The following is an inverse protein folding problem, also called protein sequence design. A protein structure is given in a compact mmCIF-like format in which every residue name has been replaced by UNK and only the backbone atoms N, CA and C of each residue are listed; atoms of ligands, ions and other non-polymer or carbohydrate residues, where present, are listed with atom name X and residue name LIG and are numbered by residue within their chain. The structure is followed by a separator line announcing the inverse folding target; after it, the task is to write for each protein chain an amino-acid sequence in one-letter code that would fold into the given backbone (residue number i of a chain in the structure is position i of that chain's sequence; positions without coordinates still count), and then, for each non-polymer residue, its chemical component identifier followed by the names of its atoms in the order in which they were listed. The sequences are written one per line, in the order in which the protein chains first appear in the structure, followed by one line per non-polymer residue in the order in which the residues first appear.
data_IF_064560586727
#
_entry.id   IF_064560586727
#
_cell.length_a   1.000
_cell.length_b   1.000
_cell.length_c   1.000
_cell.angle_alpha   90.00
_cell.angle_beta   90.00
_cell.angle_gamma   90.00
#
_symmetry.space_group_name_H-M   'P 1'
#
loop_
_entity.id
_entity.type
_entity.pdbx_description
1 polymer ?
#
# COMPACT_ATOMS: atom_id res chain seq x y z
N UNK A 1 0.20 14.20 14.77
CA UNK A 1 0.48 14.40 13.59
C UNK A 1 1.92 13.79 13.88
N UNK A 2 2.00 12.39 13.70
CA UNK A 2 3.50 11.33 13.85
C UNK A 2 3.04 10.45 12.39
N UNK A 3 3.44 10.23 11.76
CA UNK A 3 3.48 9.52 10.41
C UNK A 3 5.47 9.42 10.43
N UNK A 4 5.37 8.53 10.79
CA UNK A 4 7.25 8.27 10.34
C UNK A 4 7.37 6.72 11.01
N UNK A 5 7.08 5.10 10.35
CA UNK A 5 8.32 4.62 10.31
C UNK A 5 7.74 3.53 9.32
N UNK A 6 7.59 3.13 8.51
CA UNK A 6 7.75 1.84 7.59
C UNK A 6 6.43 1.25 7.45
N UNK A 7 5.07 2.57 7.25
CA UNK A 7 3.86 2.00 7.14
C UNK A 7 3.65 0.82 6.32
N UNK A 8 3.81 -0.17 5.98
CA UNK A 8 2.93 -1.33 5.56
C UNK A 8 4.08 -2.49 4.83
N UNK A 9 5.75 -2.56 5.37
CA UNK A 9 6.89 -3.35 4.61
C UNK A 9 6.55 -4.45 5.66
N UNK A 10 6.05 -5.09 4.83
CA UNK A 10 6.27 -6.54 5.91
C UNK A 10 7.42 -7.46 5.95
N UNK A 11 8.26 -6.88 6.70
CA UNK A 11 9.66 -7.74 6.29
C UNK A 11 9.51 -9.25 7.28
N UNK A 12 9.44 -9.93 7.08
CA UNK A 12 10.42 -11.24 7.79
C UNK A 12 10.90 -12.61 7.08
N UNK A 13 11.73 -12.69 6.24
CA UNK A 13 12.03 -13.65 6.61
C UNK A 13 13.52 -14.37 6.85
N UNK A 14 14.04 -13.95 8.07
CA UNK A 14 15.47 -14.19 8.52
C UNK A 14 15.70 -15.86 8.15
N UNK A 15 16.62 -15.95 7.63
CA UNK A 15 16.66 -18.06 7.01
C UNK A 15 17.91 -18.26 8.33
N UNK A 16 17.60 -18.66 9.46
CA UNK A 16 18.61 -18.90 10.66
C UNK A 16 19.60 -20.12 9.91
N UNK A 17 19.33 -20.56 9.16
CA UNK A 17 20.32 -21.86 8.49
C UNK A 17 21.66 -21.52 7.60
N UNK A 18 21.54 -20.28 7.45
CA UNK A 18 22.83 -19.50 6.72
C UNK A 18 23.84 -19.06 7.72
N UNK A 19 24.39 -20.51 8.76
CA UNK A 19 25.43 -20.00 9.20
C UNK A 19 26.95 -19.62 8.43
N UNK A 20 26.75 -19.06 7.17
CA UNK A 20 27.78 -18.45 6.72
C UNK A 20 28.43 -16.96 6.31
N UNK A 21 29.14 -16.39 7.31
CA UNK A 21 29.34 -15.25 7.31
C UNK A 21 28.66 -14.38 6.14
N UNK A 22 28.41 -13.29 6.72
CA UNK A 22 27.85 -12.11 6.10
C UNK A 22 27.13 -11.83 5.10
N UNK A 23 25.91 -12.41 4.97
CA UNK A 23 24.80 -12.37 3.93
C UNK A 23 23.60 -12.05 4.60
N UNK A 24 23.00 -11.14 5.35
CA UNK A 24 21.92 -10.93 5.43
C UNK A 24 20.76 -10.03 4.52
N UNK A 25 20.15 -11.00 3.82
CA UNK A 25 19.19 -11.03 2.84
C UNK A 25 18.06 -10.24 3.58
N UNK A 26 17.65 -9.38 2.96
CA UNK A 26 15.97 -8.77 3.66
C UNK A 26 14.96 -8.75 2.09
N UNK A 27 14.13 -9.34 2.51
CA UNK A 27 13.04 -9.39 1.02
C UNK A 27 11.70 -8.29 2.18
N UNK A 28 11.73 -7.37 0.89
CA UNK A 28 10.47 -6.63 1.26
C UNK A 28 8.89 -6.85 0.34
N UNK A 29 7.87 -6.40 0.94
CA UNK A 29 6.47 -6.85 0.19
C UNK A 29 5.69 -5.80 1.20
N UNK A 30 5.28 -5.30 0.15
CA UNK A 30 3.90 -4.75 0.85
C UNK A 30 2.42 -4.91 0.96
N UNK A 31 1.62 -4.15 1.72
CA UNK A 31 0.12 -4.98 1.99
C UNK A 31 -0.51 -4.74 0.64
N UNK A 32 -1.73 -5.40 0.85
CA UNK A 32 -2.54 -5.91 -0.06
C UNK A 32 -3.36 -4.29 -0.75
N UNK A 33 -2.97 -3.48 -1.98
CA UNK A 33 -3.68 -2.10 -2.27
C UNK A 33 -2.30 -1.01 -2.05
N UNK A 34 -1.16 -2.03 -1.73
CA UNK A 34 0.39 -0.90 -2.02
C UNK A 34 1.04 -1.46 -3.35
N UNK A 35 1.80 -0.93 -4.45
CA UNK A 35 2.83 -1.22 -4.76
C UNK A 35 4.39 -1.11 -4.23
N UNK A 36 5.38 -1.88 -4.38
CA UNK A 36 6.69 -1.39 -4.21
C UNK A 36 6.85 -1.18 -4.99
N UNK A 37 7.80 0.18 -4.55
CA UNK A 37 8.56 1.07 -5.36
C UNK A 37 10.09 1.34 -4.41
N UNK A 38 11.22 0.64 -5.46
CA UNK A 38 12.02 -0.08 -5.24
C UNK A 38 12.69 -1.46 -5.44
N UNK A 39 14.01 -1.46 -4.62
CA UNK A 39 14.08 -2.84 -4.63
C UNK A 39 13.51 -3.91 -3.58
N UNK A 40 12.82 -4.86 -4.19
CA UNK A 40 12.36 -6.08 -3.37
C UNK A 40 13.36 -6.69 -2.56
N UNK A 41 14.25 -6.83 -2.53
CA UNK A 41 15.53 -7.70 -2.34
C UNK A 41 16.96 -6.59 -2.03
N UNK A 42 17.17 -6.70 -1.01
CA UNK A 42 18.41 -6.02 -0.08
C UNK A 42 19.27 -6.76 0.62
N UNK A 43 20.48 -6.85 0.40
CA UNK A 43 21.73 -7.41 0.91
C UNK A 43 22.75 -6.44 1.91
N UNK A 44 22.82 -6.90 3.19
CA UNK A 44 23.74 -6.24 3.84
C UNK A 44 25.25 -6.80 3.55
N UNK A 45 25.86 -5.49 3.05
CA UNK A 45 27.35 -5.72 2.26
C UNK A 45 28.40 -5.77 3.32
N UNK A 46 29.83 -6.47 3.20
CA UNK A 46 30.91 -6.35 4.13
C UNK A 46 31.41 -4.98 4.58
N UNK A 47 30.67 -4.12 3.54
CA UNK A 47 31.17 -2.68 4.00
C UNK A 47 30.07 -2.40 5.34
N UNK A 48 28.98 -3.01 6.09
CA UNK A 48 28.26 -2.49 7.02
C UNK A 48 26.91 -1.89 6.38
N UNK A 49 26.89 -1.47 4.47
CA UNK A 49 25.96 -0.43 4.13
C UNK A 49 25.11 -2.02 3.83
N UNK A 50 23.92 -1.32 3.59
CA UNK A 50 22.86 -2.06 2.10
C UNK A 50 22.87 -1.47 0.87
N UNK A 51 23.02 -2.93 0.11
CA UNK A 51 23.03 -2.77 -1.43
C UNK A 51 22.60 -2.47 -2.27
N UNK A 52 20.78 -1.50 -1.22
CA UNK A 52 20.47 -0.44 -2.03
C UNK A 52 19.43 -0.27 -1.01
N UNK A 53 19.16 1.12 -1.09
CA UNK A 53 18.07 1.60 -0.45
C UNK A 53 17.27 1.21 0.37
N UNK A 54 16.46 1.53 0.95
CA UNK A 54 14.70 0.88 1.94
C UNK A 54 13.71 1.52 0.80
N UNK A 55 13.09 0.57 0.32
CA UNK A 55 12.30 0.57 -0.38
C UNK A 55 10.75 1.45 -0.14
N UNK A 56 9.98 1.85 -0.68
CA UNK A 56 8.50 2.02 -0.23
C UNK A 56 7.57 1.76 -0.58
N UNK A 57 6.32 1.90 0.06
CA UNK A 57 5.41 1.22 -0.63
C UNK A 57 4.33 2.50 -0.79
N UNK A 58 4.00 2.44 -1.99
CA UNK A 58 2.90 3.84 -2.82
C UNK A 58 1.37 2.74 -3.04
N UNK A 59 0.52 3.28 -2.58
CA UNK A 59 -0.95 3.14 -2.30
C UNK A 59 -1.44 2.74 -3.99
N UNK A 60 -1.82 1.60 -4.66
CA UNK A 60 -2.43 1.56 -5.48
C UNK A 60 -3.37 2.74 -6.11
N UNK A 61 -3.43 3.29 -7.42
CA UNK A 61 -5.05 4.91 -7.34
C UNK A 61 -5.53 3.83 -8.17
N UNK A 62 -6.86 4.43 -7.65
CA UNK A 62 -8.14 3.52 -8.10
C UNK A 62 -8.91 4.17 -8.29
N UNK A 63 -9.76 4.01 -9.78
CA UNK A 63 -10.99 4.86 -10.30
C UNK A 63 -12.35 4.50 -8.78
N UNK A 64 -12.52 5.56 -9.00
CA UNK A 64 -14.08 5.63 -8.00
C UNK A 64 -15.44 4.84 -8.62
N UNK A 65 -15.87 3.98 -8.27
CA UNK A 65 -17.22 3.76 -9.06
C UNK A 65 -17.91 4.65 -9.80
N UNK A 66 -18.08 4.28 -10.76
CA UNK A 66 -19.25 4.55 -11.42
C UNK A 66 -20.76 5.12 -10.93
N UNK A 67 -21.21 6.97 -10.65
CA UNK A 67 -22.70 7.20 -9.76
C UNK A 67 -23.50 6.28 -10.30
N UNK A 68 -24.01 5.52 -9.58
CA UNK A 68 -25.32 5.28 -9.53
C UNK A 68 -26.30 6.03 -10.41
N UNK A 69 -27.85 5.10 -11.24
CA UNK A 69 -28.66 6.51 -11.81
C UNK A 69 -29.48 7.05 -10.29
N UNK A 70 -29.15 8.10 -10.59
CA UNK A 70 -29.52 9.58 -9.92
C UNK A 70 -29.15 9.39 -8.91
N UNK A 71 -27.99 8.98 -8.26
CA UNK A 71 -26.73 9.18 -7.27
C UNK A 71 -25.77 10.17 -8.01
N UNK A 72 -24.51 10.48 -6.52
CA UNK A 72 -23.56 11.17 -6.73
C UNK A 72 -22.55 10.44 -6.03
N UNK A 73 -21.49 10.15 -6.48
CA UNK A 73 -20.57 9.89 -5.69
C UNK A 73 -19.65 10.99 -4.74
N UNK A 74 -19.53 10.95 -3.59
CA UNK A 74 -18.44 12.11 -3.11
C UNK A 74 -17.42 11.89 -2.69
N UNK A 75 -16.29 12.21 -3.00
CA UNK A 75 -15.29 12.53 -2.90
C UNK A 75 -14.46 13.39 -3.63
N UNK A 76 -13.12 14.30 -3.47
CA UNK A 76 -12.34 14.74 -4.58
C UNK A 76 -11.28 13.80 -4.12
N UNK A 77 -10.44 12.95 -5.50
CA UNK A 77 -9.53 12.32 -6.07
C UNK A 77 -8.43 12.79 -5.94
N UNK A 78 -7.20 12.65 -5.92
CA UNK A 78 -7.19 10.65 -6.83
C UNK A 78 -7.29 9.93 -5.74
N UNK A 79 -7.78 8.86 -5.87
CA UNK A 79 -8.29 7.65 -4.75
C UNK A 79 -7.54 6.49 -4.71
N UNK A 80 -7.09 6.08 -4.02
CA UNK A 80 -5.91 5.28 -3.40
C UNK A 80 -7.27 3.96 -3.14
N UNK A 81 -6.15 2.46 -2.77
CA UNK A 81 -6.91 1.64 -2.66
C UNK A 81 -7.42 1.75 -0.83
N UNK A 82 -8.31 0.78 -0.14
CA UNK A 82 -8.84 1.08 1.01
C UNK A 82 -9.71 2.54 0.95
N UNK A 83 -9.77 3.50 0.22
CA UNK A 83 -10.42 4.85 0.76
C UNK A 83 -12.11 4.49 0.25
N UNK A 84 -12.30 5.11 1.20
CA UNK A 84 -14.35 4.89 1.50
C UNK A 84 -14.81 6.06 0.65
N UNK A 85 -15.62 5.97 -0.47
CA UNK A 85 -16.37 7.14 -1.22
C UNK A 85 -17.99 7.27 -0.96
N UNK A 86 -18.35 8.26 -0.30
CA UNK A 86 -19.94 8.48 -0.21
C UNK A 86 -20.66 8.51 -0.98
N UNK A 87 -21.46 7.31 -1.43
CA UNK A 87 -23.06 7.56 -2.28
C UNK A 87 -23.76 7.95 -1.96
N UNK A 88 -24.08 9.02 -2.62
CA UNK A 88 -25.39 10.25 -2.31
C UNK A 88 -26.58 9.57 -3.04
N UNK A 89 -28.01 10.03 -3.07
CA UNK A 89 -29.20 10.22 -3.69
C UNK A 89 -28.95 11.57 -4.30
N UNK A 90 -28.84 11.96 -5.80
CA UNK A 90 -29.41 13.20 -6.19
C UNK A 90 -30.91 14.50 -5.64
N UNK A 91 -30.78 15.33 -5.64
CA UNK A 91 -31.98 15.83 -4.82
C UNK A 91 -33.18 15.37 -5.73
N UNK A 92 -34.16 14.70 -4.74
CA UNK A 92 -35.26 14.32 -4.93
C UNK A 92 -35.64 12.79 -5.03
N UNK A 93 -34.50 12.39 -4.84
CA UNK A 93 -34.28 10.82 -5.12
C UNK A 93 -33.91 9.99 -4.01
N UNK A 94 -34.05 8.79 -3.75
CA UNK A 94 -34.40 8.43 -2.27
C UNK A 94 -33.38 6.72 -2.76
N UNK A 95 -32.74 6.38 -2.08
CA UNK A 95 -32.11 5.01 -2.16
C UNK A 95 -32.97 3.62 -2.11
N UNK A 96 -32.63 3.02 -3.17
CA UNK A 96 -33.36 1.74 -3.23
C UNK A 96 -32.55 0.54 -3.41
N UNK A 97 -32.94 -0.48 -2.47
CA UNK A 97 -31.70 -1.73 -2.05
C UNK A 97 -31.49 -1.68 -0.70
N UNK A 98 -30.45 -2.88 -0.07
CA UNK A 98 -29.53 -2.90 0.84
C UNK A 98 -28.02 -2.10 0.74
N UNK A 99 -27.84 -1.68 1.28
CA UNK A 99 -25.96 -1.08 1.69
C UNK A 99 -25.31 -2.27 1.69
#
# INVERSE_FOLDING_TARGET
ASMNKSDELTSLRYDPADNTRMSTVVNFSCTPGSSLVGAQQIKCLPSGNWSAPIPRCEKDKCVPPAPPLNGIVSGEGPFHAGDVVDVKCSPNYMMEGQP
#
